data_IF_708379571553
#
_entry.id   IF_708379571553
#
_cell.length_a   1.000
_cell.length_b   1.000
_cell.length_c   1.000
_cell.angle_alpha   90.00
_cell.angle_beta   90.00
_cell.angle_gamma   90.00
#
_symmetry.space_group_name_H-M   'P 1'
#
loop_
_entity.id
_entity.type
_entity.pdbx_description
1 polymer ?
#
# COMPACT_ATOMS: atom_id res chain seq x y z
N UNK A 1 11.10 -0.49 9.42
CA UNK A 1 9.81 -1.19 10.00
C UNK A 1 8.80 0.01 11.36
N UNK A 2 8.04 0.37 10.61
CA UNK A 2 7.79 1.81 11.33
C UNK A 2 6.34 0.91 12.51
N UNK A 3 5.51 0.27 12.16
CA UNK A 3 4.85 -0.66 12.76
C UNK A 3 4.77 -1.81 13.47
N UNK A 4 5.51 -2.36 13.27
CA UNK A 4 5.86 -3.93 14.18
C UNK A 4 7.01 -4.44 13.54
N UNK A 5 7.44 -5.59 14.32
CA UNK A 5 8.51 -6.48 13.90
C UNK A 5 7.91 -7.50 14.45
N UNK A 6 8.22 -8.80 13.42
CA UNK A 6 7.63 -10.18 13.92
C UNK A 6 8.62 -10.88 14.84
N UNK A 7 10.08 -10.18 15.22
CA UNK A 7 10.86 -10.25 16.58
C UNK A 7 10.72 -9.81 17.35
N UNK A 8 10.30 -8.63 17.85
CA UNK A 8 9.91 -7.74 18.79
C UNK A 8 9.04 -6.74 18.70
N UNK A 9 8.09 -7.18 17.94
CA UNK A 9 6.60 -7.03 17.94
C UNK A 9 5.89 -5.64 17.70
N UNK A 10 5.06 -4.77 18.44
CA UNK A 10 4.80 -3.88 18.29
C UNK A 10 5.50 -2.72 18.20
N UNK A 11 6.13 -1.90 17.47
CA UNK A 11 6.95 -0.32 17.32
C UNK A 11 6.08 0.50 18.16
N UNK A 12 6.65 0.83 19.09
CA UNK A 12 6.15 2.36 20.04
C UNK A 12 6.13 3.34 19.53
N UNK A 13 5.22 4.31 19.19
CA UNK A 13 5.40 5.65 18.59
C UNK A 13 6.41 6.55 19.25
N UNK A 14 6.90 6.54 20.35
CA UNK A 14 8.50 7.56 20.41
C UNK A 14 9.61 6.74 20.32
N UNK A 15 9.71 5.50 20.03
CA UNK A 15 10.85 5.06 19.00
C UNK A 15 10.45 5.17 17.58
N UNK A 16 9.88 5.57 16.64
CA UNK A 16 9.26 6.01 15.83
C UNK A 16 9.99 7.59 15.69
N UNK A 17 9.34 8.21 17.22
CA UNK A 17 9.58 9.38 16.63
C UNK A 17 11.12 9.59 16.74
N UNK A 18 11.50 8.98 17.77
CA UNK A 18 12.76 9.39 18.05
C UNK A 18 13.77 9.03 16.21
N UNK A 19 13.16 8.49 15.74
CA UNK A 19 13.70 8.39 14.13
C UNK A 19 13.68 9.21 13.15
N UNK A 20 12.53 10.02 13.17
CA UNK A 20 12.08 11.14 12.63
C UNK A 20 12.98 12.24 13.31
N UNK A 21 12.98 12.77 14.76
CA UNK A 21 14.03 13.30 15.18
C UNK A 21 15.49 13.26 14.35
N UNK A 22 16.12 12.02 14.36
CA UNK A 22 17.46 12.16 13.63
C UNK A 22 17.17 12.56 12.27
N UNK A 23 16.06 12.32 11.40
CA UNK A 23 16.05 13.06 10.44
C UNK A 23 15.85 14.39 9.45
N UNK A 24 14.77 14.66 10.94
CA UNK A 24 14.59 16.52 10.65
C UNK A 24 15.88 17.01 11.25
N UNK A 25 16.87 16.36 12.34
CA UNK A 25 18.10 17.23 12.15
C UNK A 25 18.70 17.08 11.09
N UNK A 26 18.96 16.25 10.14
CA UNK A 26 19.62 16.21 8.77
C UNK A 26 18.86 17.03 7.71
N UNK A 27 18.03 18.06 8.16
CA UNK A 27 17.17 18.68 7.26
C UNK A 27 16.07 18.21 6.49
N UNK A 28 15.97 16.84 6.57
CA UNK A 28 15.13 15.71 5.70
C UNK A 28 13.55 16.78 5.71
N UNK A 29 12.88 17.07 5.04
CA UNK A 29 11.40 17.60 4.99
C UNK A 29 10.37 16.39 4.64
N UNK A 30 11.17 15.12 3.97
CA UNK A 30 10.21 14.00 3.42
C UNK A 30 10.73 13.09 4.23
N UNK A 31 9.41 11.92 4.53
CA UNK A 31 10.34 10.11 4.86
C UNK A 31 9.09 9.75 4.33
N UNK A 32 9.51 7.92 4.31
CA UNK A 32 8.40 7.61 4.33
C UNK A 32 8.05 6.17 5.26
N UNK A 33 7.24 5.91 5.97
CA UNK A 33 6.42 5.35 7.31
C UNK A 33 6.38 3.51 6.45
N UNK A 34 7.62 3.04 6.46
CA UNK A 34 7.05 1.61 6.26
C UNK A 34 7.09 0.82 6.69
N UNK A 35 6.07 -0.03 6.68
CA UNK A 35 4.75 -1.20 7.08
C UNK A 35 5.72 -2.66 6.47
N UNK A 36 6.83 -2.69 6.70
CA UNK A 36 7.70 -4.12 5.87
C UNK A 36 7.24 -5.41 6.44
N UNK A 37 6.65 -5.71 7.40
CA UNK A 37 6.14 -7.06 7.55
C UNK A 37 4.65 -6.74 7.44
N UNK A 38 4.02 -6.21 6.96
CA UNK A 38 2.44 -6.16 7.19
C UNK A 38 2.27 -5.86 8.56
N UNK A 39 2.31 -5.30 9.58
CA UNK A 39 1.66 -5.03 10.79
C UNK A 39 1.06 -3.99 10.89
N UNK A 40 0.89 -3.05 10.53
CA UNK A 40 0.47 -1.54 10.28
C UNK A 40 -1.23 -2.27 10.39
N UNK A 41 -1.74 -1.51 11.51
CA UNK A 41 -3.31 -1.76 11.05
C UNK A 41 -3.90 -0.41 11.20
N UNK A 42 -4.83 0.35 10.91
CA UNK A 42 -5.73 1.67 11.23
C UNK A 42 -5.55 2.28 12.45
N UNK A 43 -5.61 1.61 13.38
CA UNK A 43 -5.05 2.56 14.71
C UNK A 43 -3.45 3.12 15.00
N UNK A 44 -3.17 1.64 14.84
CA UNK A 44 -1.52 2.17 14.60
C UNK A 44 -1.36 3.04 14.13
N UNK A 45 -1.44 3.43 12.47
CA UNK A 45 -1.19 4.38 11.77
C UNK A 45 -1.72 5.31 11.90
N UNK A 46 -2.54 6.09 12.41
CA UNK A 46 -3.48 6.81 12.60
C UNK A 46 -2.96 7.11 14.15
N UNK A 47 -2.14 6.84 14.97
CA UNK A 47 -1.66 7.44 16.42
C UNK A 47 -0.08 7.52 15.75
N UNK A 48 0.81 6.97 14.58
CA UNK A 48 1.79 7.72 14.24
C UNK A 48 1.62 8.69 12.98
N UNK A 49 1.05 9.10 12.56
CA UNK A 49 0.70 9.79 11.65
C UNK A 49 0.49 11.55 12.47
N UNK A 50 -0.56 11.54 13.36
CA UNK A 50 -0.91 12.46 14.00
C UNK A 50 0.30 12.58 14.48
N UNK A 51 1.29 11.76 15.61
CA UNK A 51 1.85 12.16 16.24
C UNK A 51 2.94 12.93 15.46
N UNK A 52 3.73 12.39 14.11
CA UNK A 52 4.37 13.06 13.35
C UNK A 52 4.03 14.71 12.82
N UNK A 53 2.60 14.78 12.44
CA UNK A 53 2.06 15.70 12.39
C UNK A 53 1.92 16.99 13.35
N UNK A 54 1.82 16.27 14.16
CA UNK A 54 2.01 17.42 15.43
C UNK A 54 3.26 17.56 15.86
N UNK A 55 4.33 17.01 16.09
CA UNK A 55 5.79 17.15 16.24
C UNK A 55 6.77 18.05 14.93
N UNK A 56 6.05 17.41 13.94
CA UNK A 56 6.92 17.88 12.77
C UNK A 56 6.00 18.57 11.44
N UNK A 57 5.30 19.64 11.89
CA UNK A 57 4.10 20.19 11.00
C UNK A 57 4.46 20.29 9.59
N UNK A 58 5.96 20.57 9.20
CA UNK A 58 6.32 19.91 8.12
C UNK A 58 6.87 19.54 7.33
N UNK A 59 7.24 18.18 8.00
CA UNK A 59 7.31 16.31 7.64
C UNK A 59 6.53 16.30 6.48
N UNK A 60 6.75 16.02 5.09
CA UNK A 60 5.74 15.18 4.12
C UNK A 60 5.96 13.91 4.68
N UNK A 61 4.83 13.31 4.66
CA UNK A 61 4.94 11.62 4.86
C UNK A 61 3.99 10.91 3.96
N UNK A 62 5.44 10.36 3.44
CA UNK A 62 5.03 8.97 2.18
C UNK A 62 4.73 7.99 3.31
N UNK A 63 3.70 6.67 2.92
CA UNK A 63 3.08 5.66 3.21
C UNK A 63 3.59 4.36 2.15
N UNK A 64 4.21 3.28 2.95
CA UNK A 64 4.47 2.29 2.11
C UNK A 64 3.98 0.84 2.84
N UNK A 65 2.66 0.13 2.46
CA UNK A 65 2.08 -0.68 3.42
C UNK A 65 2.10 -2.30 2.55
N UNK A 66 2.42 -3.28 3.07
CA UNK A 66 2.64 -4.59 2.47
C UNK A 66 0.98 -4.69 2.75
N UNK A 67 0.45 -6.07 2.25
CA UNK A 67 -0.67 -6.63 2.00
C UNK A 67 -1.10 -7.98 2.63
N UNK A 68 0.49 -8.27 3.46
CA UNK A 68 0.50 -9.70 4.74
C UNK A 68 -0.73 -9.91 4.96
N UNK A 69 -1.53 -9.30 5.40
CA UNK A 69 -2.11 -9.35 6.38
C UNK A 69 -4.25 -9.20 5.87
N UNK A 70 -3.91 -8.83 4.57
CA UNK A 70 -5.44 -8.51 3.42
C UNK A 70 -5.89 -6.80 4.16
N UNK A 71 -5.06 -6.31 5.03
CA UNK A 71 -5.76 -4.88 5.55
C UNK A 71 -5.02 -3.45 4.85
N UNK A 72 -3.68 -4.04 4.09
CA UNK A 72 -3.04 -2.92 3.40
C UNK A 72 -3.92 -1.64 2.98
N UNK A 73 -5.09 -1.41 2.21
CA UNK A 73 -6.10 -0.88 1.23
C UNK A 73 -6.84 0.08 2.56
N UNK A 74 -6.99 -0.64 3.77
CA UNK A 74 -7.49 -0.04 4.97
C UNK A 74 -6.62 1.13 5.51
N UNK A 75 -5.44 0.80 5.96
CA UNK A 75 -4.20 1.58 5.83
C UNK A 75 -4.31 2.93 5.04
N UNK A 76 -4.49 2.57 3.80
CA UNK A 76 -4.32 4.17 3.08
C UNK A 76 -5.27 4.79 3.14
N UNK A 77 -6.78 3.85 3.62
CA UNK A 77 -8.01 4.97 3.41
C UNK A 77 -7.63 5.85 5.12
N UNK A 78 -7.28 5.27 5.80
CA UNK A 78 -6.85 5.93 7.00
C UNK A 78 -6.00 7.00 6.75
N UNK A 79 -4.99 6.71 5.58
CA UNK A 79 -3.84 7.62 5.63
C UNK A 79 -4.34 8.81 5.17
N UNK A 80 -5.27 8.84 3.57
CA UNK A 80 -6.26 9.81 3.25
C UNK A 80 -6.36 10.55 4.05
N UNK A 81 -7.26 10.51 4.84
CA UNK A 81 -8.19 11.09 5.94
C UNK A 81 -7.12 11.44 7.04
N UNK A 82 -6.11 11.36 6.94
CA UNK A 82 -4.97 12.46 7.79
C UNK A 82 -4.73 12.96 7.50
N UNK A 83 -4.83 12.98 5.96
CA UNK A 83 -4.20 14.40 4.88
C UNK A 83 -2.75 13.64 3.64
N UNK A 84 -2.58 12.40 3.64
CA UNK A 84 -1.53 11.50 3.38
C UNK A 84 -2.10 11.51 1.92
N UNK A 85 -0.87 11.82 1.12
CA UNK A 85 -1.11 12.22 -0.78
C UNK A 85 0.44 11.27 -1.25
N UNK A 86 0.95 10.83 0.07
CA UNK A 86 2.01 9.94 -1.40
C UNK A 86 2.24 8.12 -0.51
N UNK A 87 1.73 7.59 -1.45
CA UNK A 87 2.10 6.18 -1.25
C UNK A 87 2.72 5.51 -2.39
N UNK A 88 3.48 4.46 -1.66
CA UNK A 88 4.31 3.41 -2.37
C UNK A 88 3.45 1.87 -2.23
N UNK A 89 3.45 1.53 -3.74
CA UNK A 89 3.07 0.59 -4.19
C UNK A 89 4.06 -0.46 -5.14
N UNK A 90 3.26 -1.78 -5.65
CA UNK A 90 4.06 -2.50 -6.50
C UNK A 90 2.96 -3.33 -7.23
N UNK A 91 3.75 -3.24 -8.99
CA UNK A 91 2.81 -3.64 -9.78
C UNK A 91 2.26 -5.15 -9.40
N UNK A 92 1.28 -5.78 -8.92
CA UNK A 92 0.70 -7.37 -9.08
C UNK A 92 0.50 -7.18 -7.32
N UNK A 93 1.40 -6.27 -6.93
CA UNK A 93 1.81 -6.36 -5.63
C UNK A 93 2.94 -7.22 -4.96
N UNK A 94 4.26 -7.21 -6.17
CA UNK A 94 5.38 -8.07 -6.05
C UNK A 94 6.35 -7.31 -4.93
N UNK A 95 7.08 -7.85 -4.38
CA UNK A 95 8.01 -7.74 -3.23
C UNK A 95 7.78 -8.29 -1.61
N UNK A 96 8.38 -8.84 -1.11
CA UNK A 96 8.16 -8.97 0.49
C UNK A 96 9.75 -9.01 0.88
N UNK A 97 9.66 -8.91 2.41
CA UNK A 97 10.55 -9.46 3.17
C UNK A 97 11.27 -10.74 2.88
N UNK A 98 12.28 -11.41 2.50
CA UNK A 98 13.10 -12.77 3.12
C UNK A 98 13.01 -12.71 4.13
N UNK A 99 13.17 -12.09 5.39
CA UNK A 99 13.28 -12.19 6.96
C UNK A 99 12.30 -12.22 7.51
N UNK A 100 10.78 -11.66 6.79
CA UNK A 100 9.80 -11.56 7.70
C UNK A 100 9.38 -12.76 7.12
N UNK A 101 8.88 -13.62 8.03
CA UNK A 101 7.81 -15.04 8.05
C UNK A 101 6.08 -14.33 8.05
N UNK A 102 6.05 -15.08 6.61
CA UNK A 102 4.66 -15.12 5.93
C UNK A 102 4.55 -13.33 5.10
N UNK A 103 5.06 -12.96 4.98
CA UNK A 103 5.42 -11.61 4.47
C UNK A 103 5.40 -11.84 3.07
N UNK A 104 4.09 -11.71 1.78
CA UNK A 104 3.31 -11.54 0.94
C UNK A 104 3.84 -10.24 -0.33
N UNK A 105 4.00 -9.50 0.14
CA UNK A 105 4.42 -8.86 -1.02
C UNK A 105 3.51 -7.28 -0.36
N UNK A 106 3.62 -6.27 -1.37
CA UNK A 106 3.08 -4.70 -0.92
C UNK A 106 1.71 -4.75 -1.39
N UNK A 107 1.56 -3.84 -1.41
CA UNK A 107 -0.47 -3.07 -1.59
C UNK A 107 0.08 -3.21 -3.04
N UNK A 108 -0.79 -3.87 -4.25
CA UNK A 108 -0.81 -3.54 -5.36
C UNK A 108 -0.77 -2.63 -6.20
N UNK A 109 -0.26 -1.98 -6.91
CA UNK A 109 -0.53 -0.63 -7.67
C UNK A 109 -1.98 -0.24 -8.06
N UNK A 110 -2.02 -1.41 -8.98
CA UNK A 110 -3.66 -1.54 -9.58
C UNK A 110 -4.93 -1.65 -8.85
N UNK A 111 -4.41 -1.91 -7.81
CA UNK A 111 -5.77 -2.22 -6.63
C UNK A 111 -5.53 -0.54 -5.69
N UNK A 112 -4.17 -0.05 -5.18
CA UNK A 112 -4.30 1.18 -4.96
C UNK A 112 -4.79 2.20 -5.95
N UNK A 113 -4.55 2.40 -7.12
CA UNK A 113 -5.01 3.57 -8.28
C UNK A 113 -6.20 3.53 -8.47
N UNK A 114 -6.98 2.32 -8.15
CA UNK A 114 -8.39 1.95 -8.34
C UNK A 114 -9.01 2.14 -7.19
N UNK A 115 -9.09 1.92 -5.96
CA UNK A 115 -9.01 2.56 -4.61
C UNK A 115 -9.32 4.25 -4.97
N UNK A 116 -7.64 4.69 -5.27
CA UNK A 116 -8.09 5.96 -5.31
C UNK A 116 -8.63 6.74 -6.18
N UNK A 117 -8.95 5.97 -7.15
CA UNK A 117 -9.87 6.49 -8.50
C UNK A 117 -11.44 6.84 -7.92
N UNK A 118 -11.84 5.33 -7.37
CA UNK A 118 -13.04 5.50 -7.06
C UNK A 118 -13.51 5.96 -5.63
N UNK A 119 -12.49 6.50 -4.87
CA UNK A 119 -12.23 7.87 -3.46
C UNK A 119 -12.37 9.01 -3.89
N UNK A 120 -12.10 9.20 -5.38
CA UNK A 120 -12.50 10.79 -6.05
C UNK A 120 -11.24 11.40 -5.96
N UNK A 121 -10.24 10.82 -6.19
CA UNK A 121 -8.51 11.19 -6.37
C UNK A 121 -8.06 11.25 -7.87
N UNK A 122 -7.78 11.82 -8.11
CA UNK A 122 -6.95 11.81 -9.76
C UNK A 122 -5.74 11.64 -9.91
N UNK A 123 -5.48 10.36 -9.83
CA UNK A 123 -3.90 9.72 -9.67
C UNK A 123 -2.81 10.10 -11.37
N UNK A 124 -4.35 10.31 -12.38
CA UNK A 124 -3.38 10.50 -13.37
C UNK A 124 -2.92 9.24 -14.60
N UNK A 125 -3.41 8.27 -13.67
CA UNK A 125 -2.77 6.77 -14.18
C UNK A 125 -3.92 6.18 -15.01
N UNK A 126 -3.52 6.12 -16.56
CA UNK A 126 -4.75 5.03 -16.89
C UNK A 126 -4.81 3.79 -16.17
N UNK A 127 -5.46 3.14 -15.26
CA UNK A 127 -5.90 2.34 -15.02
C UNK A 127 -5.81 0.70 -15.99
N UNK A 128 -6.48 1.15 -17.03
CA UNK A 128 -6.43 -0.04 -17.94
C UNK A 128 -5.16 -0.11 -18.79
N UNK A 129 -4.32 0.81 -18.83
CA UNK A 129 -2.79 0.37 -19.38
C UNK A 129 -2.15 -0.23 -18.04
N UNK A 130 -1.95 -0.01 -17.06
CA UNK A 130 -1.59 -0.46 -15.46
C UNK A 130 -2.34 -1.73 -15.50
N UNK A 131 -3.31 -2.67 -15.53
CA UNK A 131 -4.19 -3.52 -15.36
C UNK A 131 -3.17 -4.62 -16.56
N UNK A 132 -3.16 -4.09 -18.05
CA UNK A 132 -2.36 -4.61 -18.84
C UNK A 132 -0.74 -4.99 -18.71
N UNK A 133 -0.19 -4.02 -17.94
CA UNK A 133 1.24 -3.91 -17.03
C UNK A 133 0.87 -5.12 -16.07
N UNK A 134 0.36 -5.21 -15.38
CA UNK A 134 0.27 -6.23 -14.28
C UNK A 134 0.04 -7.41 -14.70
N UNK A 135 -0.93 -7.80 -16.06
CA UNK A 135 -0.82 -8.94 -16.00
C UNK A 135 0.55 -9.15 -16.83
N UNK A 136 1.12 -8.85 -17.74
CA UNK A 136 2.29 -9.22 -18.70
C UNK A 136 3.32 -9.41 -17.60
N UNK A 137 3.29 -8.90 -16.45
CA UNK A 137 4.34 -8.85 -15.30
C UNK A 137 4.20 -10.24 -14.35
N UNK A 138 2.46 -10.66 -14.51
CA UNK A 138 2.34 -11.73 -13.97
C UNK A 138 3.10 -12.90 -14.66
N UNK A 139 2.86 -12.80 -16.55
CA UNK A 139 2.97 -14.06 -17.05
C UNK A 139 4.55 -13.89 -16.87
N UNK A 140 5.52 -12.92 -16.77
CA UNK A 140 7.39 -12.57 -16.86
C UNK A 140 7.42 -13.49 -15.69
N UNK A 141 6.59 -13.16 -14.64
CA UNK A 141 7.21 -14.21 -13.13
C UNK A 141 6.92 -15.43 -13.27
N UNK A 142 5.83 -16.12 -13.86
CA UNK A 142 5.61 -17.44 -14.28
C UNK A 142 4.77 -17.92 -13.14
N UNK A 143 3.99 -17.02 -11.91
CA UNK A 143 3.55 -17.25 -10.88
C UNK A 143 1.98 -16.46 -10.62
N UNK A 144 1.09 -16.48 -10.27
CA UNK A 144 -0.32 -15.58 -10.07
C UNK A 144 0.43 -14.79 -8.74
N UNK A 145 -0.27 -13.57 -9.27
CA UNK A 145 0.02 -12.26 -8.55
C UNK A 145 -1.34 -12.15 -7.48
N UNK A 146 -0.87 -11.31 -6.43
CA UNK A 146 -2.32 -11.02 -5.33
C UNK A 146 -3.36 -10.07 -6.38
N UNK A 147 -2.91 -9.38 -7.21
CA UNK A 147 -3.44 -8.44 -7.52
C UNK A 147 -5.01 -8.49 -7.70
N UNK A 148 -5.88 -8.23 -7.37
CA UNK A 148 -7.25 -7.90 -7.44
C UNK A 148 -7.95 -7.72 -8.89
N UNK A 149 -7.58 -5.85 -9.01
CA UNK A 149 -8.44 -5.13 -10.36
C UNK A 149 -7.58 -5.72 -11.16
N UNK A 150 -6.29 -6.20 -11.34
CA UNK A 150 -6.02 -7.05 -12.52
C UNK A 150 -6.59 -8.04 -13.29
N UNK A 151 -7.19 -8.56 -12.18
CA UNK A 151 -7.90 -9.89 -12.98
C UNK A 151 -9.74 -9.77 -12.97
N UNK A 152 -10.42 -9.16 -11.83
CA UNK A 152 -11.84 -8.41 -12.05
C UNK A 152 -11.78 -7.08 -13.10
N UNK A 153 -10.55 -6.98 -13.20
CA UNK A 153 -11.06 -5.04 -14.06
C UNK A 153 -11.79 -4.03 -12.96
N UNK A 154 -12.03 -2.79 -13.50
CA UNK A 154 -13.05 -2.01 -12.70
C UNK A 154 -14.54 -2.33 -12.91
N UNK A 155 -15.36 -2.02 -11.49
CA UNK A 155 -16.63 -2.24 -11.16
C UNK A 155 -17.36 -1.99 -12.31
N UNK A 156 -17.72 -1.11 -13.51
CA UNK A 156 -17.96 -0.89 -14.45
C UNK A 156 -17.86 -1.42 -15.88
N UNK A 157 -17.12 -2.79 -15.70
CA UNK A 157 -16.52 -3.01 -17.16
C UNK A 157 -17.85 -4.35 -17.10
N UNK A 158 -18.36 -4.03 -18.39
CA UNK A 158 -18.82 -5.12 -19.13
C UNK A 158 -18.87 -6.01 -20.20
N UNK A 159 -19.12 -7.29 -19.40
CA UNK A 159 -18.80 -8.74 -19.81
C UNK A 159 -20.23 -9.24 -21.12
N UNK A 160 -20.05 -9.59 -21.83
CA UNK A 160 -20.98 -10.40 -22.69
C UNK A 160 -21.48 -11.72 -22.07
N UNK A 161 -22.72 -11.78 -22.16
CA UNK A 161 -23.61 -13.35 -21.96
C UNK A 161 -22.56 -14.28 -22.18
N UNK A 162 -22.53 -14.38 -23.59
CA UNK A 162 -21.66 -15.46 -24.22
C UNK A 162 -20.77 -15.52 -23.32
N UNK A 163 -19.65 -14.86 -22.97
CA UNK A 163 -18.31 -14.81 -22.44
C UNK A 163 -18.03 -15.43 -21.53
N UNK A 164 -19.72 -14.86 -20.29
CA UNK A 164 -19.81 -15.82 -19.04
C UNK A 164 -20.28 -17.27 -18.87
N UNK A 165 -20.87 -17.53 -20.40
CA UNK A 165 -21.00 -19.38 -20.01
C UNK A 165 -19.30 -20.00 -19.83
N UNK A 166 -18.75 -19.45 -20.29
CA UNK A 166 -17.34 -20.23 -20.67
C UNK A 166 -16.29 -20.11 -19.83
N UNK A 167 -16.81 -19.13 -18.89
CA UNK A 167 -16.07 -19.16 -17.07
C UNK A 167 -16.47 -19.83 -16.57
N UNK A 168 -17.19 -20.83 -16.11
CA UNK A 168 -17.79 -21.76 -15.43
C UNK A 168 -18.11 -22.75 -15.62
N UNK A 169 -17.11 -23.52 -16.68
CA UNK A 169 -16.92 -24.77 -17.29
C UNK A 169 -15.42 -25.39 -16.92
#
# INVERSE_FOLDING_TARGET
CAFGCPFEGEVPVDAALRVVDAYAALDIDRLTLGDTTGMATPPTVSRLVQAIAKRFPQMRVALHFHNTRGIGLANVVVGLDLGVREFESSIGGLGGCPFAPGATGNVCTEDLVYLLEESGFETGIDLGALIAVAQRVEAIVGRTLPGQVMKAGPRLRKYSLEGAKRAVG
#
